data_IF_131265770130
#
_entry.id   IF_131265770130
#
_cell.length_a   1.000
_cell.length_b   1.000
_cell.length_c   1.000
_cell.angle_alpha   90.00
_cell.angle_beta   90.00
_cell.angle_gamma   90.00
#
_symmetry.space_group_name_H-M   'P 1'
#
loop_
_entity.id
_entity.type
_entity.pdbx_description
1 polymer ?
#
# COMPACT_ATOMS: atom_id res chain seq x y z
N UNK A 1 19.59 25.62 26.79
CA UNK A 1 19.69 25.58 25.03
C UNK A 1 20.95 24.71 24.44
N UNK A 2 20.95 23.10 25.24
CA UNK A 2 22.27 22.21 24.64
C UNK A 2 21.27 21.08 24.48
N UNK A 3 20.32 20.65 24.83
CA UNK A 3 19.59 19.42 24.70
C UNK A 3 18.85 19.28 23.47
N UNK A 4 18.06 20.25 22.63
CA UNK A 4 16.97 19.65 21.29
C UNK A 4 18.06 19.39 20.24
N UNK A 5 19.50 18.90 20.47
CA UNK A 5 20.26 18.42 19.50
C UNK A 5 20.46 16.86 19.40
N UNK A 6 19.95 15.94 20.56
CA UNK A 6 20.04 14.63 20.73
C UNK A 6 18.74 14.07 20.06
N UNK A 7 17.65 14.45 20.36
CA UNK A 7 16.17 13.63 20.10
C UNK A 7 16.66 14.06 18.27
N UNK A 8 16.77 14.86 17.56
CA UNK A 8 16.99 14.87 16.34
C UNK A 8 17.86 13.96 15.77
N UNK A 9 19.25 13.52 16.41
CA UNK A 9 20.55 12.70 15.67
C UNK A 9 19.99 11.07 15.94
N UNK A 10 18.94 11.21 16.85
CA UNK A 10 18.58 9.76 17.35
C UNK A 10 17.54 8.92 16.24
N UNK A 11 16.75 9.87 16.06
CA UNK A 11 15.71 9.08 14.62
C UNK A 11 16.28 8.92 13.52
N UNK A 12 17.45 9.71 13.37
CA UNK A 12 18.32 10.33 11.67
C UNK A 12 19.37 9.18 11.93
N UNK A 13 19.74 9.02 12.79
CA UNK A 13 21.24 7.68 13.27
C UNK A 13 20.09 6.33 13.52
N UNK A 14 19.09 6.04 13.57
CA UNK A 14 18.43 4.73 13.80
C UNK A 14 17.97 4.33 12.06
N UNK A 15 17.71 5.44 11.43
CA UNK A 15 17.42 5.31 9.62
C UNK A 15 18.17 5.15 8.68
N UNK A 16 19.21 5.30 9.29
CA UNK A 16 20.98 5.83 8.75
C UNK A 16 21.63 4.84 8.71
N UNK A 17 21.48 3.81 9.87
CA UNK A 17 22.25 2.73 9.96
C UNK A 17 21.79 1.38 9.13
N UNK A 18 21.27 1.61 7.86
CA UNK A 18 21.55 0.50 6.60
C UNK A 18 22.59 1.52 5.87
N UNK A 19 23.60 1.21 6.34
CA UNK A 19 24.86 1.36 5.78
C UNK A 19 25.06 0.07 4.87
N UNK A 20 24.69 -0.43 3.40
CA UNK A 20 24.92 -1.08 2.48
C UNK A 20 26.45 -0.83 2.44
N UNK A 21 27.15 -1.50 3.26
CA UNK A 21 28.27 -1.29 3.60
C UNK A 21 28.98 -2.35 2.03
N UNK A 22 29.63 -2.00 1.13
CA UNK A 22 30.36 -2.40 0.13
C UNK A 22 31.67 -3.31 0.47
N UNK A 23 31.10 -4.61 -0.12
CA UNK A 23 32.02 -5.54 0.54
C UNK A 23 33.08 -5.09 -0.85
N UNK A 24 34.02 -4.76 -0.45
CA UNK A 24 35.57 -5.00 -1.42
C UNK A 24 35.81 -6.29 -1.58
N UNK A 25 35.15 -6.37 -3.19
CA UNK A 25 35.93 -7.70 -4.10
C UNK A 25 36.34 -6.92 -5.40
N UNK A 26 37.26 -7.43 -5.66
CA UNK A 26 38.02 -6.90 -7.11
C UNK A 26 37.25 -6.88 -8.23
N UNK A 27 37.16 -5.75 -8.75
CA UNK A 27 37.04 -5.03 -10.31
C UNK A 27 37.86 -5.73 -10.83
N UNK A 28 36.88 -7.24 -11.84
CA UNK A 28 37.44 -7.21 -12.87
C UNK A 28 36.66 -6.41 -14.19
N UNK A 29 37.58 -5.63 -14.55
CA UNK A 29 36.58 -4.74 -16.09
C UNK A 29 35.73 -5.51 -17.07
N UNK A 30 35.04 -5.05 -16.95
CA UNK A 30 34.10 -5.68 -18.29
C UNK A 30 33.27 -4.44 -18.93
N UNK A 31 33.94 -3.65 -19.70
CA UNK A 31 33.99 -2.83 -20.37
C UNK A 31 32.79 -3.29 -21.57
N UNK A 32 31.68 -2.42 -21.29
CA UNK A 32 31.10 -2.79 -22.42
C UNK A 32 29.59 -2.16 -22.34
N UNK A 33 29.20 -1.26 -23.28
CA UNK A 33 28.20 -0.21 -22.69
C UNK A 33 26.65 -0.61 -23.59
N UNK A 34 25.84 0.12 -23.39
CA UNK A 34 24.32 -0.24 -23.53
C UNK A 34 23.46 -1.73 -23.20
N UNK A 35 23.41 -2.51 -22.42
CA UNK A 35 22.74 -3.23 -22.02
C UNK A 35 21.47 -2.91 -21.11
N UNK A 36 20.29 -2.81 -20.65
CA UNK A 36 19.79 -2.34 -19.45
C UNK A 36 19.51 -4.15 -19.24
N UNK A 37 20.33 -4.88 -18.23
CA UNK A 37 20.37 -5.75 -17.80
C UNK A 37 18.98 -5.68 -16.65
N UNK A 38 18.13 -6.96 -17.02
CA UNK A 38 17.07 -7.36 -16.30
C UNK A 38 17.33 -8.42 -15.29
N UNK A 39 18.00 -7.98 -14.43
CA UNK A 39 18.07 -9.48 -13.17
C UNK A 39 16.94 -10.09 -12.42
N UNK A 40 16.52 -10.99 -12.86
CA UNK A 40 15.29 -11.92 -12.84
C UNK A 40 15.43 -12.51 -11.25
N UNK A 41 13.36 -12.43 -11.28
CA UNK A 41 13.49 -12.93 -9.70
C UNK A 41 14.20 -14.06 -9.43
N UNK A 42 14.57 -15.01 -10.70
CA UNK A 42 15.55 -16.04 -10.72
C UNK A 42 16.70 -15.80 -9.51
N UNK A 43 17.19 -14.65 -9.28
CA UNK A 43 18.33 -14.55 -8.71
C UNK A 43 18.03 -14.79 -7.43
N UNK A 44 17.01 -15.11 -6.63
CA UNK A 44 16.67 -14.97 -5.29
C UNK A 44 16.24 -16.70 -4.44
N UNK A 45 17.15 -17.47 -5.82
CA UNK A 45 17.58 -18.59 -5.74
C UNK A 45 18.57 -18.99 -5.49
N UNK A 46 19.09 -19.95 -4.86
CA UNK A 46 20.53 -20.85 -4.61
C UNK A 46 20.82 -21.33 -6.08
N UNK A 47 21.93 -20.85 -6.55
CA UNK A 47 22.57 -21.17 -7.37
C UNK A 47 23.46 -22.98 -7.50
N UNK A 48 23.21 -23.36 -6.17
CA UNK A 48 23.92 -24.47 -5.72
C UNK A 48 23.48 -25.79 -6.09
N UNK A 49 21.95 -25.64 -6.46
CA UNK A 49 21.09 -26.56 -6.64
C UNK A 49 20.60 -27.75 -7.84
N UNK A 50 21.34 -27.21 -9.02
CA UNK A 50 20.12 -26.13 -10.14
C UNK A 50 21.12 -26.71 -11.95
N UNK A 51 22.51 -27.66 -11.97
CA UNK A 51 23.05 -28.18 -13.13
C UNK A 51 22.65 -29.43 -13.02
N UNK A 52 22.10 -30.32 -12.80
CA UNK A 52 21.67 -31.74 -13.19
C UNK A 52 20.10 -31.93 -12.87
N UNK A 53 18.95 -31.53 -13.29
CA UNK A 53 17.82 -31.72 -12.12
C UNK A 53 17.03 -32.16 -13.85
N UNK A 54 16.13 -33.44 -13.53
CA UNK A 54 15.16 -33.83 -14.81
C UNK A 54 13.86 -32.47 -14.49
N UNK A 55 13.36 -32.60 -16.37
CA UNK A 55 12.19 -32.17 -15.74
C UNK A 55 11.05 -32.22 -15.19
N UNK A 56 11.00 -33.32 -14.43
CA UNK A 56 10.19 -33.82 -13.29
C UNK A 56 10.33 -32.94 -12.16
N UNK A 57 11.76 -32.69 -11.84
CA UNK A 57 12.31 -32.14 -10.44
C UNK A 57 12.16 -30.41 -10.75
N UNK A 58 12.19 -29.94 -12.19
CA UNK A 58 12.22 -28.58 -12.72
C UNK A 58 10.77 -27.98 -12.21
N UNK A 59 10.08 -29.29 -12.68
CA UNK A 59 8.38 -28.81 -12.80
C UNK A 59 7.70 -28.65 -11.46
N UNK A 60 8.52 -29.57 -10.15
CA UNK A 60 7.80 -29.72 -8.85
C UNK A 60 8.62 -28.14 -8.31
N UNK A 61 9.80 -27.96 -8.67
CA UNK A 61 10.23 -26.98 -8.09
C UNK A 61 9.69 -25.64 -8.41
N UNK A 62 9.40 -24.96 -9.57
CA UNK A 62 8.63 -24.06 -10.21
C UNK A 62 7.02 -24.33 -9.65
N UNK A 63 6.38 -25.21 -9.46
CA UNK A 63 5.11 -25.53 -8.48
C UNK A 63 5.31 -25.24 -7.11
N UNK A 64 6.18 -25.56 -6.55
CA UNK A 64 6.33 -25.02 -5.45
C UNK A 64 6.65 -23.43 -4.67
N UNK A 65 7.02 -23.04 -5.85
CA UNK A 65 7.38 -21.82 -5.39
C UNK A 65 6.24 -21.07 -6.21
N UNK A 66 5.46 -21.15 -7.15
CA UNK A 66 4.26 -20.59 -7.42
C UNK A 66 2.96 -21.19 -6.13
N UNK A 67 3.15 -21.94 -5.65
CA UNK A 67 2.17 -22.53 -4.42
C UNK A 67 2.60 -21.82 -3.68
N UNK A 68 4.05 -21.59 -3.13
CA UNK A 68 4.53 -20.33 -1.80
C UNK A 68 3.90 -18.70 -2.22
N UNK A 69 4.03 -18.36 -3.15
CA UNK A 69 3.56 -17.00 -3.61
C UNK A 69 2.14 -16.73 -3.93
N UNK A 70 1.84 -17.46 -4.50
CA UNK A 70 0.49 -17.70 -5.55
C UNK A 70 -0.34 -19.03 -5.53
N UNK A 71 -0.36 -19.46 -4.21
CA UNK A 71 -0.97 -20.93 -4.21
C UNK A 71 -2.77 -20.78 -3.87
N UNK A 72 -3.23 -19.45 -3.59
CA UNK A 72 -4.98 -18.99 -3.98
C UNK A 72 -5.35 -19.25 -5.42
N UNK A 73 -4.27 -19.06 -6.55
CA UNK A 73 -4.52 -18.96 -8.11
C UNK A 73 -4.76 -20.70 -8.97
N UNK A 74 -4.01 -21.48 -7.59
CA UNK A 74 -4.32 -22.84 -8.20
C UNK A 74 -3.33 -23.07 -10.18
N UNK A 75 -2.08 -22.11 -10.23
CA UNK A 75 -1.49 -22.35 -11.94
C UNK A 75 -0.55 -23.99 -11.76
N UNK A 76 -0.76 -24.46 -12.74
CA UNK A 76 -0.57 -25.16 -13.19
C UNK A 76 1.07 -25.38 -13.96
N UNK A 77 1.96 -25.89 -13.79
CA UNK A 77 3.46 -25.89 -13.83
C UNK A 77 3.27 -26.88 -14.60
N UNK A 78 4.17 -26.84 -15.97
CA UNK A 78 4.51 -28.03 -16.78
C UNK A 78 5.52 -27.92 -17.42
N UNK A 79 6.69 -28.97 -17.47
CA UNK A 79 8.09 -28.16 -17.84
C UNK A 79 8.40 -29.82 -19.14
N UNK A 80 8.85 -29.47 -20.27
CA UNK A 80 8.47 -30.05 -21.93
C UNK A 80 10.01 -29.71 -22.21
N UNK A 81 11.03 -30.12 -21.75
CA UNK A 81 12.16 -29.57 -22.25
C UNK A 81 11.84 -28.31 -21.73
N UNK A 82 13.41 -27.44 -21.68
CA UNK A 82 13.37 -26.35 -21.32
C UNK A 82 12.70 -25.03 -21.41
N UNK A 83 11.20 -25.67 -21.90
CA UNK A 83 9.88 -24.82 -21.83
C UNK A 83 9.13 -24.77 -20.86
N UNK A 84 8.73 -24.08 -20.14
CA UNK A 84 7.92 -24.33 -18.94
C UNK A 84 6.29 -23.69 -19.28
N UNK A 85 5.23 -24.85 -19.31
CA UNK A 85 4.05 -24.31 -19.67
C UNK A 85 3.06 -24.21 -18.49
N UNK A 86 2.46 -22.98 -18.56
CA UNK A 86 1.27 -22.26 -17.13
C UNK A 86 0.01 -22.42 -17.84
N UNK A 87 -0.43 -23.33 -17.11
CA UNK A 87 -2.38 -23.16 -17.29
C UNK A 87 -3.16 -22.53 -16.00
N UNK A 88 -4.21 -22.30 -16.00
CA UNK A 88 -5.48 -21.43 -14.94
C UNK A 88 -4.42 -20.51 -14.67
N UNK A 89 -4.19 -19.48 -15.35
CA UNK A 89 -3.77 -18.37 -14.35
C UNK A 89 -4.80 -17.50 -14.50
N UNK A 90 -5.04 -16.50 -13.08
CA UNK A 90 -6.17 -15.93 -12.87
C UNK A 90 -5.93 -14.69 -14.03
N UNK A 91 -7.30 -14.54 -13.87
CA UNK A 91 -8.04 -13.73 -15.13
C UNK A 91 -7.53 -11.70 -15.30
N UNK A 92 -7.34 -11.57 -13.37
CA UNK A 92 -6.98 -10.58 -13.13
C UNK A 92 -4.97 -10.32 -14.05
N UNK A 93 -5.29 -9.08 -14.87
CA UNK A 93 -4.06 -8.82 -15.44
C UNK A 93 -2.57 -8.70 -14.87
N UNK A 94 -3.01 -7.75 -13.52
CA UNK A 94 -1.99 -7.63 -12.67
C UNK A 94 -1.29 -8.57 -11.99
N UNK A 95 -1.99 -10.06 -11.37
CA UNK A 95 -1.67 -10.95 -10.68
C UNK A 95 -1.33 -11.80 -12.13
N UNK A 96 -1.63 -12.08 -13.12
CA UNK A 96 -0.94 -13.08 -14.09
C UNK A 96 0.09 -12.82 -14.46
N UNK A 97 0.12 -11.37 -15.61
CA UNK A 97 1.45 -10.41 -15.76
C UNK A 97 2.55 -10.71 -14.60
N UNK A 98 2.20 -11.12 -13.25
CA UNK A 98 3.20 -11.00 -11.71
C UNK A 98 3.79 -12.56 -11.88
N UNK A 99 2.45 -13.35 -12.06
CA UNK A 99 2.87 -15.18 -11.80
C UNK A 99 4.27 -15.17 -13.52
N UNK A 100 3.31 -14.78 -14.49
CA UNK A 100 4.10 -14.85 -15.84
C UNK A 100 5.69 -14.21 -15.84
N UNK A 101 5.64 -13.09 -14.98
CA UNK A 101 6.88 -12.58 -15.13
C UNK A 101 7.49 -13.24 -13.70
N UNK A 102 7.05 -13.83 -13.09
CA UNK A 102 7.63 -14.87 -11.87
C UNK A 102 8.51 -15.82 -12.83
N UNK A 103 7.67 -17.08 -13.17
CA UNK A 103 8.40 -17.98 -14.16
C UNK A 103 9.07 -17.16 -15.11
N UNK A 104 8.93 -16.34 -15.47
CA UNK A 104 9.95 -16.16 -16.39
C UNK A 104 11.41 -15.31 -16.14
N UNK A 105 10.89 -15.30 -15.34
CA UNK A 105 12.03 -14.62 -14.55
C UNK A 105 13.12 -15.75 -13.80
N UNK A 106 13.18 -17.20 -13.75
CA UNK A 106 13.49 -18.00 -13.02
C UNK A 106 15.02 -18.67 -13.73
N UNK A 107 16.32 -19.06 -13.00
CA UNK A 107 17.21 -19.01 -13.97
C UNK A 107 17.45 -20.07 -15.06
N UNK A 108 16.59 -21.31 -14.64
CA UNK A 108 16.27 -22.39 -15.28
C UNK A 108 15.27 -22.38 -16.78
N UNK A 109 14.59 -21.48 -16.89
CA UNK A 109 13.46 -21.10 -17.49
C UNK A 109 13.84 -20.47 -19.04
N UNK A 110 13.89 -21.10 -20.12
CA UNK A 110 14.09 -20.66 -21.37
C UNK A 110 13.08 -20.03 -22.09
N UNK A 111 12.00 -20.55 -22.02
CA UNK A 111 10.47 -19.36 -22.41
C UNK A 111 9.42 -20.21 -21.66
N UNK A 112 8.32 -19.38 -21.66
CA UNK A 112 7.57 -19.52 -20.96
C UNK A 112 6.21 -19.31 -21.73
N UNK A 113 4.87 -20.36 -21.70
CA UNK A 113 3.87 -20.43 -22.92
C UNK A 113 3.10 -20.44 -22.11
N UNK A 114 1.72 -19.66 -22.32
CA UNK A 114 0.42 -20.00 -21.66
C UNK A 114 -0.61 -21.08 -22.63
N UNK A 115 -0.93 -21.74 -21.79
CA UNK A 115 -1.95 -23.08 -22.40
C UNK A 115 -3.10 -22.74 -21.48
N UNK A 116 -4.35 -23.30 -22.45
CA UNK A 116 -5.56 -22.71 -21.86
C UNK A 116 -6.19 -23.84 -21.52
N UNK A 117 -5.70 -25.54 -22.29
CA UNK A 117 -6.16 -26.63 -21.84
C UNK A 117 -5.13 -27.97 -21.52
N UNK A 118 -5.42 -28.57 -20.18
CA UNK A 118 -4.48 -29.41 -19.77
C UNK A 118 -5.27 -30.50 -20.82
N UNK A 119 -4.35 -31.56 -21.08
CA UNK A 119 -4.51 -32.88 -22.13
C UNK A 119 -5.32 -33.66 -21.15
N UNK A 120 -6.06 -34.63 -21.18
CA UNK A 120 -7.23 -35.62 -20.36
C UNK A 120 -6.12 -36.73 -19.60
N UNK A 121 -5.14 -37.40 -20.30
CA UNK A 121 -4.06 -37.81 -19.35
C UNK A 121 -3.25 -37.04 -18.53
N UNK A 122 -3.12 -35.96 -18.96
CA UNK A 122 -2.37 -35.33 -17.50
C UNK A 122 -3.03 -34.75 -16.54
N UNK A 123 -4.24 -34.16 -17.02
CA UNK A 123 -5.71 -33.95 -15.65
C UNK A 123 -6.00 -35.36 -15.03
N UNK A 124 -5.89 -36.65 -15.09
CA UNK A 124 -6.23 -37.83 -15.07
C UNK A 124 -4.89 -38.00 -13.82
N UNK A 125 -3.33 -37.74 -13.71
CA UNK A 125 -2.22 -38.17 -13.14
C UNK A 125 -2.31 -36.84 -12.54
N UNK A 126 -3.30 -36.06 -12.41
CA UNK A 126 -3.50 -34.86 -11.39
C UNK A 126 -4.39 -34.78 -10.84
N UNK A 127 -5.50 -35.86 -10.93
CA UNK A 127 -6.69 -35.68 -10.59
C UNK A 127 -6.95 -35.76 -8.96
N UNK A 128 -5.60 -35.74 -8.17
CA UNK A 128 -6.20 -35.32 -6.70
C UNK A 128 -5.72 -33.93 -6.14
N UNK A 129 -4.96 -33.34 -7.55
CA UNK A 129 -4.98 -31.58 -6.93
C UNK A 129 -5.89 -31.22 -7.77
N UNK A 130 -6.43 -31.13 -9.18
CA UNK A 130 -7.44 -30.99 -10.09
C UNK A 130 -8.84 -31.16 -9.35
N UNK A 131 -9.31 -32.31 -8.50
CA UNK A 131 -10.48 -32.51 -8.23
C UNK A 131 -10.50 -31.89 -6.90
N UNK A 132 -9.42 -31.35 -5.97
CA UNK A 132 -9.91 -30.81 -4.76
C UNK A 132 -11.19 -29.92 -4.74
N UNK A 133 -12.17 -30.16 -3.41
CA UNK A 133 -13.35 -28.99 -3.70
C UNK A 133 -12.52 -27.83 -3.48
N UNK A 134 -12.95 -27.07 -4.86
CA UNK A 134 -13.31 -25.75 -4.86
C UNK A 134 -14.43 -25.11 -4.18
N UNK A 135 -13.41 -24.35 -3.20
CA UNK A 135 -14.15 -23.22 -2.42
C UNK A 135 -14.25 -22.47 -3.48
N UNK A 136 -15.62 -21.48 -3.61
CA UNK A 136 -15.27 -20.51 -4.73
C UNK A 136 -14.86 -18.96 -4.27
N UNK A 137 -13.57 -19.30 -3.84
CA UNK A 137 -13.29 -18.37 -2.90
C UNK A 137 -11.94 -18.77 -1.93
N UNK A 138 -10.88 -17.69 -1.35
CA UNK A 138 -10.10 -17.89 -0.52
C UNK A 138 -10.56 -17.33 0.65
N UNK A 139 -10.74 -17.83 1.84
CA UNK A 139 -10.46 -17.10 3.08
C UNK A 139 -9.23 -16.61 3.52
N UNK A 140 -8.91 -15.46 4.27
CA UNK A 140 -8.32 -14.84 4.40
C UNK A 140 -6.74 -14.89 3.66
N UNK A 141 -7.27 -13.58 2.71
CA UNK A 141 -5.82 -13.86 1.73
C UNK A 141 -4.58 -12.96 2.29
N UNK A 142 -3.56 -13.73 1.39
CA UNK A 142 -2.23 -13.16 2.12
C UNK A 142 -1.42 -12.28 0.94
N UNK A 143 -1.60 -12.74 0.10
CA UNK A 143 -0.47 -12.84 -1.21
C UNK A 143 -0.70 -11.35 -1.80
N UNK A 144 -1.93 -10.68 -1.93
CA UNK A 144 -2.35 -9.04 -2.92
C UNK A 144 -3.42 -8.89 -2.18
N UNK A 145 -3.62 -7.52 -2.38
CA UNK A 145 -4.90 -6.58 -2.47
C UNK A 145 -5.71 -6.19 -3.89
N UNK A 146 -6.59 -6.43 -3.62
CA UNK A 146 -7.02 -5.77 -5.21
C UNK A 146 -7.54 -4.48 -5.46
N UNK A 147 -7.42 -3.81 -4.20
CA UNK A 147 -7.49 -2.23 -4.62
C UNK A 147 -6.21 -1.88 -3.58
N UNK A 148 -5.54 -1.11 -4.68
CA UNK A 148 -4.07 -0.18 -3.85
C UNK A 148 -4.39 1.07 -3.17
N UNK A 149 -3.78 1.18 -1.86
CA UNK A 149 -4.08 2.60 -1.32
C UNK A 149 -3.28 3.58 -1.72
N UNK A 150 -4.30 4.76 -1.81
CA UNK A 150 -4.31 6.45 -2.48
C UNK A 150 -3.09 6.92 -1.21
N UNK A 151 -1.97 6.43 -2.49
CA UNK A 151 -0.65 7.07 -1.84
C UNK A 151 -0.62 8.91 -0.79
N UNK A 152 -1.66 9.64 -1.49
CA UNK A 152 -1.40 11.00 -0.98
C UNK A 152 -2.29 11.29 -0.46
N UNK A 153 -3.51 10.90 0.05
CA UNK A 153 -4.59 10.82 0.63
C UNK A 153 -4.21 10.66 2.05
N UNK A 154 -4.37 12.10 3.12
CA UNK A 154 -3.48 12.00 4.63
C UNK A 154 -4.61 10.98 5.56
N UNK A 155 -5.59 10.48 5.16
CA UNK A 155 -6.32 9.69 6.02
C UNK A 155 -6.56 8.00 4.65
N UNK A 156 -5.21 7.75 4.44
CA UNK A 156 -5.42 6.21 3.91
C UNK A 156 -5.10 5.95 5.44
N UNK A 157 -5.69 4.55 5.04
CA UNK A 157 -5.02 3.45 6.11
C UNK A 157 -4.11 2.96 6.03
N UNK A 158 -2.92 3.16 6.91
CA UNK A 158 -1.63 3.04 7.05
C UNK A 158 -0.93 2.85 7.88
N UNK A 159 0.41 2.27 8.26
CA UNK A 159 1.40 2.38 9.12
C UNK A 159 1.85 3.55 8.78
N UNK A 160 2.42 4.79 9.32
CA UNK A 160 3.56 5.96 9.15
C UNK A 160 3.78 6.36 10.39
N UNK A 161 4.75 7.17 10.44
CA UNK A 161 5.23 8.03 11.46
C UNK A 161 6.26 9.20 10.34
N UNK A 162 5.49 10.46 10.64
CA UNK A 162 6.14 11.45 9.96
C UNK A 162 6.33 13.07 10.87
N UNK A 163 7.35 13.41 10.54
CA UNK A 163 7.29 14.91 11.01
C UNK A 163 6.63 16.12 10.28
N UNK A 164 5.80 16.45 10.66
CA UNK A 164 4.83 17.65 10.51
C UNK A 164 5.20 19.07 10.53
N UNK A 165 5.75 19.94 10.06
CA UNK A 165 5.74 21.57 9.79
C UNK A 165 5.07 22.27 9.22
N UNK A 166 5.18 22.94 10.35
CA UNK A 166 3.96 24.56 9.15
C UNK A 166 2.53 24.59 9.42
N UNK A 167 2.25 23.37 10.42
CA UNK A 167 0.74 23.37 10.42
C UNK A 167 0.02 24.50 11.37
N UNK A 168 -1.11 25.23 11.60
CA UNK A 168 -1.23 25.93 11.98
C UNK A 168 -2.42 26.08 13.03
N UNK A 169 -2.72 24.62 12.36
CA UNK A 169 -3.88 24.44 13.46
C UNK A 169 -3.83 23.27 14.50
N UNK A 170 -3.10 22.62 14.81
CA UNK A 170 -2.53 21.44 15.26
C UNK A 170 -1.43 21.80 16.22
N UNK A 171 -0.25 22.86 15.55
CA UNK A 171 1.13 22.82 16.07
C UNK A 171 2.16 23.29 15.07
N UNK A 172 2.82 23.96 14.87
CA UNK A 172 4.00 24.55 13.72
C UNK A 172 4.87 23.10 13.72
N UNK A 173 5.14 22.26 14.29
CA UNK A 173 5.62 21.39 14.66
C UNK A 173 5.08 20.20 15.58
N UNK A 174 4.94 19.19 14.21
CA UNK A 174 4.17 17.89 15.28
C UNK A 174 4.72 16.36 14.39
N UNK A 175 4.64 15.57 15.51
CA UNK A 175 4.96 14.30 14.86
C UNK A 175 3.75 13.50 14.38
N UNK A 176 3.07 13.31 13.51
CA UNK A 176 2.31 12.60 12.87
C UNK A 176 2.37 11.12 13.75
N UNK A 177 1.57 9.94 14.00
CA UNK A 177 1.29 8.49 14.17
C UNK A 177 0.64 7.88 13.10
N UNK A 178 0.25 7.34 11.99
CA UNK A 178 -0.88 6.95 11.67
C UNK A 178 -0.71 4.95 11.92
N UNK A 179 -1.66 4.33 12.81
CA UNK A 179 -1.54 2.53 12.75
C UNK A 179 -2.90 2.45 11.73
N UNK A 180 -2.88 1.28 11.12
CA UNK A 180 -3.89 0.95 10.39
C UNK A 180 -3.39 -0.13 9.36
N UNK A 181 -4.50 -1.19 9.13
CA UNK A 181 -4.43 -2.11 8.27
C UNK A 181 -5.53 -2.19 7.73
N UNK A 182 -5.47 -3.21 6.36
CA UNK A 182 -6.83 -3.94 5.62
C UNK A 182 -6.38 -4.95 5.95
N UNK A 183 -7.60 -5.78 6.59
CA UNK A 183 -7.98 -7.13 6.91
C UNK A 183 -8.63 -8.01 5.64
N UNK A 184 -8.27 -8.42 4.82
CA UNK A 184 -9.38 -9.71 3.71
C UNK A 184 -10.06 -10.32 4.13
N UNK A 185 -11.06 -10.59 4.77
CA UNK A 185 -11.82 -11.84 5.11
C UNK A 185 -11.99 -12.85 4.30
N UNK A 186 -12.48 -12.31 3.22
CA UNK A 186 -12.91 -13.51 1.97
C UNK A 186 -13.02 -12.75 0.52
N UNK A 187 -11.86 -13.79 -0.33
CA UNK A 187 -11.86 -13.09 -1.77
C UNK A 187 -12.72 -14.06 -2.78
N UNK A 188 -13.44 -13.88 -3.40
CA UNK A 188 -14.12 -14.98 -4.21
C UNK A 188 -13.30 -14.46 -5.43
N UNK A 189 -13.43 -15.74 -6.24
CA UNK A 189 -12.54 -15.50 -7.60
C UNK A 189 -13.57 -15.82 -8.88
N UNK A 190 -13.34 -14.81 -10.18
CA UNK A 190 -14.00 -15.25 -11.51
C UNK A 190 -15.43 -15.31 -10.92
N UNK A 191 -15.96 -14.10 -10.55
CA UNK A 191 -17.06 -13.75 -10.39
C UNK A 191 -17.79 -12.38 -11.30
N UNK A 192 -19.01 -12.61 -11.77
CA UNK A 192 -19.20 -11.77 -12.30
C UNK A 192 -19.55 -12.00 -13.92
N UNK A 193 -19.91 -10.91 -14.94
CA UNK A 193 -19.64 -11.16 -16.10
C UNK A 193 -18.18 -10.89 -16.66
N UNK A 194 -17.57 -10.01 -16.39
CA UNK A 194 -16.11 -9.37 -16.33
C UNK A 194 -15.07 -10.84 -15.65
N UNK A 195 -15.42 -11.60 -14.78
CA UNK A 195 -14.67 -12.67 -14.58
C UNK A 195 -13.71 -12.16 -13.75
N UNK A 196 -14.10 -11.10 -13.04
CA UNK A 196 -13.25 -10.55 -12.24
C UNK A 196 -12.58 -10.88 -10.67
N UNK A 197 -11.91 -10.55 -9.49
CA UNK A 197 -12.64 -10.40 -8.43
C UNK A 197 -12.90 -10.15 -7.16
N UNK A 198 -13.32 -10.47 -6.53
CA UNK A 198 -14.09 -9.67 -5.30
C UNK A 198 -14.05 -10.21 -3.96
N UNK A 199 -13.50 -9.41 -3.39
CA UNK A 199 -12.97 -9.12 -1.74
C UNK A 199 -13.97 -8.53 -0.86
N UNK A 200 -14.03 -8.74 0.53
CA UNK A 200 -14.57 -8.03 1.26
C UNK A 200 -14.04 -8.30 2.42
N UNK A 201 -13.55 -7.20 3.58
CA UNK A 201 -12.58 -7.03 4.26
C UNK A 201 -12.72 -6.39 5.50
N UNK A 202 -11.70 -5.81 6.45
CA UNK A 202 -12.30 -5.01 7.48
C UNK A 202 -10.96 -3.66 7.41
N UNK A 203 -11.59 -2.52 7.18
CA UNK A 203 -10.22 -1.40 7.65
C UNK A 203 -10.38 -0.91 8.86
N UNK A 204 -9.28 -0.88 9.32
CA UNK A 204 -9.04 -0.35 10.81
C UNK A 204 -8.30 0.65 10.77
N UNK A 205 -8.03 2.15 11.23
CA UNK A 205 -7.21 2.67 10.97
C UNK A 205 -7.34 3.87 12.25
N UNK A 206 -5.79 4.03 12.74
CA UNK A 206 -6.10 5.38 13.64
C UNK A 206 -4.89 6.72 13.39
N UNK A 207 -5.43 7.80 13.57
CA UNK A 207 -4.16 8.64 13.56
C UNK A 207 -3.95 9.92 14.70
N UNK A 208 -2.80 10.05 15.11
CA UNK A 208 -2.06 10.22 16.38
C UNK A 208 -1.32 11.43 15.94
N UNK A 209 -1.82 13.06 15.71
CA UNK A 209 -0.99 14.24 15.59
C UNK A 209 -0.91 14.12 17.21
N UNK A 210 1.13 14.54 17.32
CA UNK A 210 1.26 14.98 18.58
C UNK A 210 2.13 16.20 19.03
N UNK A 211 2.30 17.22 18.97
CA UNK A 211 2.48 18.57 18.99
C UNK A 211 3.74 18.90 19.82
N UNK A 212 4.42 19.45 19.43
CA UNK A 212 5.62 19.98 20.35
C UNK A 212 6.16 21.36 20.19
N UNK A 213 5.27 22.31 19.75
CA UNK A 213 5.41 23.60 19.38
C UNK A 213 4.08 24.41 19.73
N UNK A 214 4.41 25.41 20.97
CA UNK A 214 3.79 26.25 22.37
C UNK A 214 3.39 25.11 23.11
N UNK A 215 3.68 24.18 23.57
CA UNK A 215 3.55 23.02 24.28
C UNK A 215 3.74 23.74 26.10
N UNK A 216 2.91 24.32 27.26
CA UNK A 216 3.22 24.52 28.20
C UNK A 216 4.10 23.56 29.28
N UNK A 217 5.50 24.33 29.19
CA UNK A 217 6.27 23.73 29.74
C UNK A 217 6.03 23.60 31.30
N UNK A 218 5.21 24.30 31.69
CA UNK A 218 5.13 23.92 32.82
C UNK A 218 4.55 22.46 33.51
N UNK A 219 4.20 21.82 32.85
CA UNK A 219 4.40 20.14 33.36
C UNK A 219 5.07 19.22 32.38
N UNK A 220 5.45 17.97 33.00
CA UNK A 220 6.91 17.03 33.26
C UNK A 220 6.54 17.19 30.99
N UNK A 221 5.92 17.05 30.43
CA UNK A 221 5.10 17.04 28.74
C UNK A 221 6.33 17.68 28.10
N UNK A 222 7.10 16.69 27.22
CA UNK A 222 7.91 17.60 26.28
C UNK A 222 6.69 17.95 24.73
N UNK A 223 5.67 16.86 24.77
CA UNK A 223 4.67 16.98 23.86
C UNK A 223 3.13 17.06 24.41
N UNK A 224 1.87 17.31 23.38
CA UNK A 224 0.60 17.06 23.56
C UNK A 224 0.21 16.30 22.55
N UNK A 225 -0.78 15.25 22.59
CA UNK A 225 -1.51 14.39 21.75
C UNK A 225 -2.48 15.78 21.53
N UNK A 226 -2.88 15.89 20.57
CA UNK A 226 -3.75 17.03 19.88
C UNK A 226 -5.31 16.38 19.84
N UNK A 227 -5.74 15.16 18.60
CA UNK A 227 -6.44 14.34 18.89
C UNK A 227 -6.21 13.01 18.62
N UNK A 228 -7.06 12.21 18.16
CA UNK A 228 -6.63 10.73 17.75
C UNK A 228 -8.06 10.67 17.28
N UNK A 229 -8.53 10.20 15.71
CA UNK A 229 -9.00 10.31 14.51
C UNK A 229 -9.21 8.08 14.49
N UNK A 230 -10.07 7.51 14.82
CA UNK A 230 -10.51 6.38 14.83
C UNK A 230 -11.27 5.88 13.49
N UNK A 231 -11.24 5.21 12.70
CA UNK A 231 -11.68 4.67 11.39
C UNK A 231 -12.04 3.54 11.91
N UNK A 232 -13.37 3.04 11.73
CA UNK A 232 -13.53 1.56 11.20
C UNK A 232 -14.19 1.32 9.93
N UNK A 233 -13.63 0.21 9.04
CA UNK A 233 -14.78 0.29 7.52
C UNK A 233 -14.96 -1.03 7.21
N UNK A 234 -15.80 -1.69 6.35
CA UNK A 234 -16.13 -2.36 5.61
C UNK A 234 -15.86 -2.40 3.89
N UNK A 235 -14.48 -2.73 3.67
CA UNK A 235 -14.51 -2.38 1.77
C UNK A 235 -14.91 -3.77 1.37
N UNK A 236 -15.40 -3.38 -0.30
CA UNK A 236 -15.82 -4.46 -0.63
C UNK A 236 -14.76 -3.84 -2.34
N UNK A 237 -13.97 -4.48 -2.26
CA UNK A 237 -12.70 -4.45 -3.21
C UNK A 237 -13.53 -5.31 -4.73
N UNK A 238 -13.46 -5.04 -6.13
CA UNK A 238 -13.86 -5.49 -7.30
C UNK A 238 -12.89 -5.79 -8.22
N UNK A 239 -11.66 -5.98 -8.63
CA UNK A 239 -10.80 -5.73 -9.52
C UNK A 239 -10.74 -6.49 -10.70
N UNK A 240 -10.79 -6.16 -11.79
CA UNK A 240 -10.19 -7.19 -13.02
C UNK A 240 -9.90 -5.98 -13.96
N UNK A 241 -8.93 -6.59 -14.76
CA UNK A 241 -7.92 -6.49 -15.99
C UNK A 241 -6.89 -5.32 -15.31
N UNK A 242 -7.69 -3.84 -16.13
CA UNK A 242 -6.61 -2.52 -15.64
C UNK A 242 -7.60 -1.78 -14.37
N UNK A 243 -8.48 -2.24 -14.17
CA UNK A 243 -9.50 -2.02 -13.35
C UNK A 243 -9.58 -2.66 -11.42
N UNK A 244 -9.98 -1.38 -10.79
CA UNK A 244 -10.23 -1.60 -9.16
C UNK A 244 -11.52 -0.62 -8.91
N UNK A 245 -12.05 -1.14 -8.25
CA UNK A 245 -13.02 -0.80 -7.60
C UNK A 245 -13.28 -1.15 -6.42
N UNK A 246 -13.74 -0.15 -5.51
CA UNK A 246 -14.07 0.19 -3.76
C UNK A 246 -14.97 0.47 -3.62
N UNK A 247 -15.79 -0.30 -2.89
CA UNK A 247 -17.00 0.59 -2.05
C UNK A 247 -17.11 0.40 -0.46
N UNK A 248 -16.71 1.59 0.30
CA UNK A 248 -16.77 1.26 1.60
C UNK A 248 -17.59 1.97 2.40
N UNK A 249 -18.30 1.25 3.28
CA UNK A 249 -19.48 1.90 4.33
C UNK A 249 -17.73 1.69 5.80
N UNK A 250 -18.02 2.99 6.24
CA UNK A 250 -16.89 3.47 7.17
C UNK A 250 -18.04 4.39 8.65
N UNK A 251 -17.30 4.29 9.30
CA UNK A 251 -17.32 4.71 10.83
C UNK A 251 -16.28 5.29 10.90
N UNK A 252 -16.11 6.95 11.46
CA UNK A 252 -15.07 7.52 11.86
C UNK A 252 -14.98 8.20 13.00
N UNK A 253 -14.68 8.42 13.98
CA UNK A 253 -14.91 9.13 15.10
C UNK A 253 -13.16 9.59 15.90
N UNK A 254 -13.35 11.00 16.36
CA UNK A 254 -12.60 11.73 16.73
C UNK A 254 -12.44 11.67 17.95
N UNK A 255 -11.16 11.86 18.74
CA UNK A 255 -11.52 12.37 20.33
C UNK A 255 -10.15 13.47 20.17
N UNK A 256 -10.38 14.58 21.37
CA UNK A 256 -9.05 14.97 21.78
C UNK A 256 -8.69 14.83 22.57
N UNK A 257 -6.89 14.82 22.59
CA UNK A 257 -6.20 14.64 23.43
C UNK A 257 -7.16 14.68 25.28
N UNK A 258 -6.36 14.58 25.94
CA UNK A 258 -6.42 15.14 27.33
C UNK A 258 -4.89 16.46 27.04
N UNK A 259 -3.57 16.03 26.86
CA UNK A 259 -2.83 16.92 27.21
C UNK A 259 -3.23 18.22 26.28
N UNK A 260 -3.58 18.21 25.27
CA UNK A 260 -4.20 19.24 24.73
C UNK A 260 -5.24 19.98 25.69
N UNK A 261 -6.27 19.47 26.19
CA UNK A 261 -7.30 20.03 27.12
C UNK A 261 -6.92 20.84 27.68
N UNK A 262 -6.06 20.12 29.08
CA UNK A 262 -4.87 20.91 29.88
C UNK A 262 -4.26 21.80 29.84
N UNK A 263 -3.65 21.98 28.95
CA UNK A 263 -2.89 22.84 27.99
C UNK A 263 -3.45 23.93 27.58
N UNK A 264 -4.88 23.83 26.86
CA UNK A 264 -5.73 24.79 26.43
C UNK A 264 -7.48 24.98 26.69
N UNK A 265 -7.49 25.00 27.92
CA UNK A 265 -8.38 24.97 29.00
C UNK A 265 -9.81 25.57 28.15
N UNK A 266 -9.53 26.71 27.41
CA UNK A 266 -10.68 27.35 26.50
C UNK A 266 -11.61 26.59 25.44
N UNK A 267 -11.04 25.29 25.28
CA UNK A 267 -11.46 24.06 24.37
C UNK A 267 -12.20 23.72 25.23
N UNK A 268 -12.16 23.35 26.37
CA UNK A 268 -13.36 22.41 27.64
C UNK A 268 -14.77 23.05 26.98
N UNK A 269 -15.03 23.92 26.50
CA UNK A 269 -16.65 24.64 26.71
C UNK A 269 -16.85 24.46 25.02
N UNK A 270 -15.93 24.41 23.92
CA UNK A 270 -15.99 24.07 22.93
C UNK A 270 -15.83 23.09 22.17
N UNK A 271 -15.42 22.04 23.12
CA UNK A 271 -15.16 20.69 22.84
C UNK A 271 -16.63 20.51 21.94
N UNK A 272 -16.44 19.51 20.31
CA UNK A 272 -17.26 19.25 19.49
C UNK A 272 -16.70 17.34 19.57
N UNK A 273 -17.64 16.39 19.14
CA UNK A 273 -17.94 15.52 19.06
C UNK A 273 -17.80 15.08 16.92
N UNK A 274 -17.12 15.29 16.50
CA UNK A 274 -16.74 14.84 15.05
C UNK A 274 -16.67 13.13 14.74
N UNK A 275 -18.04 12.55 14.82
CA UNK A 275 -18.33 11.11 14.02
C UNK A 275 -19.24 11.22 13.39
N UNK A 276 -18.93 10.65 12.16
CA UNK A 276 -19.92 10.36 11.20
C UNK A 276 -19.39 8.97 10.81
N UNK A 277 -20.82 8.49 9.49
CA UNK A 277 -20.68 7.36 9.07
C UNK A 277 -21.20 7.79 7.60
N UNK A 278 -20.05 6.94 6.26
CA UNK A 278 -20.18 7.74 5.29
C UNK A 278 -19.74 6.34 4.35
N UNK A 279 -20.74 6.19 2.99
CA UNK A 279 -20.48 4.92 2.26
C UNK A 279 -19.72 5.89 0.80
N UNK A 280 -18.91 5.46 0.44
CA UNK A 280 -18.22 5.98 -0.90
C UNK A 280 -17.39 4.63 -1.55
N UNK A 281 -17.07 5.19 -3.02
CA UNK A 281 -17.37 4.29 -4.18
C UNK A 281 -16.16 4.56 -4.61
N UNK A 282 -15.13 3.82 -5.00
CA UNK A 282 -13.70 4.88 -5.73
C UNK A 282 -13.70 3.69 -7.23
N UNK A 283 -13.33 4.27 -7.99
CA UNK A 283 -12.84 3.26 -9.65
C UNK A 283 -11.46 3.55 -9.59
N UNK A 284 -10.52 3.12 -9.62
CA UNK A 284 -9.04 2.87 -10.09
C UNK A 284 -8.53 2.42 -11.45
N UNK A 285 -7.83 3.21 -12.55
CA UNK A 285 -7.32 2.31 -13.33
C UNK A 285 -6.28 2.65 -13.74
N UNK A 286 -5.30 1.55 -14.21
CA UNK A 286 -4.40 1.28 -14.19
C UNK A 286 -3.80 1.61 -15.35
N UNK A 287 -3.56 2.96 -16.48
CA UNK A 287 -3.33 3.60 -18.02
C UNK A 287 -1.94 2.84 -18.17
N UNK A 288 -1.03 2.92 -17.59
CA UNK A 288 0.01 1.94 -17.88
C UNK A 288 0.69 1.64 -16.68
N UNK A 289 1.82 0.44 -16.48
CA UNK A 289 2.40 -0.01 -15.68
C UNK A 289 2.95 0.84 -14.47
N UNK A 290 3.45 2.12 -14.79
CA UNK A 290 3.57 3.30 -14.25
C UNK A 290 2.79 4.25 -13.89
N UNK A 291 1.39 4.39 -14.38
CA UNK A 291 0.51 5.90 -13.97
C UNK A 291 -0.56 5.26 -13.36
N UNK A 292 -0.94 5.75 -12.96
CA UNK A 292 -2.67 5.04 -12.16
C UNK A 292 -3.39 6.46 -11.76
N UNK A 293 -4.72 6.58 -12.08
CA UNK A 293 -6.03 7.47 -11.91
C UNK A 293 -6.91 6.60 -10.61
N UNK A 294 -7.10 7.45 -10.02
CA UNK A 294 -8.64 7.40 -9.28
C UNK A 294 -9.46 8.40 -9.16
N UNK A 295 -10.71 7.86 -9.30
CA UNK A 295 -12.05 8.74 -8.89
C UNK A 295 -12.78 8.44 -8.32
N UNK A 296 -13.69 9.59 -6.95
CA UNK A 296 -14.82 8.43 -6.41
C UNK A 296 -15.43 9.44 -5.59
N UNK A 297 -16.94 9.31 -5.40
CA UNK A 297 -17.67 10.12 -4.85
C UNK A 297 -17.90 8.92 -2.95
N UNK A 298 -18.17 10.16 -2.40
CA UNK A 298 -18.77 9.69 -1.09
C UNK A 298 -19.86 10.22 -0.53
N UNK A 299 -20.55 9.63 0.20
CA UNK A 299 -21.80 10.25 0.74
C UNK A 299 -21.74 9.86 2.10
N UNK A 300 -21.99 11.28 3.20
CA UNK A 300 -22.23 10.79 4.39
C UNK A 300 -23.66 10.64 5.02
N UNK A 301 -23.72 9.43 5.48
CA UNK A 301 -24.82 9.02 5.75
C UNK A 301 -25.64 9.66 7.13
N UNK A 302 -24.47 10.00 8.10
CA UNK A 302 -24.79 10.59 9.65
C UNK A 302 -23.81 10.93 10.54
N UNK A 303 -23.90 11.84 10.77
CA UNK A 303 -23.25 12.72 11.17
C UNK A 303 -23.65 13.14 12.88
N UNK A 304 -22.93 13.69 14.18
CA UNK A 304 -22.85 13.78 15.47
C UNK A 304 -23.78 15.20 15.54
N UNK A 305 -24.61 15.43 15.94
CA UNK A 305 -25.12 16.35 16.30
C UNK A 305 -24.56 17.74 16.56
N UNK A 306 -23.53 17.77 17.59
CA UNK A 306 -22.50 18.63 17.54
C UNK A 306 -21.89 18.94 16.48
N UNK A 307 -21.39 18.30 15.53
CA UNK A 307 -20.86 18.75 14.45
C UNK A 307 -21.17 18.13 13.34
N UNK A 308 -22.36 19.18 12.51
CA UNK A 308 -22.95 18.68 11.59
C UNK A 308 -22.39 18.41 10.53
N UNK A 309 -22.51 17.50 9.46
CA UNK A 309 -21.55 17.07 8.44
C UNK A 309 -22.63 17.03 6.77
N UNK A 310 -21.89 17.99 5.86
CA UNK A 310 -22.79 17.76 4.73
C UNK A 310 -22.62 16.67 4.06
N UNK A 311 -23.86 16.27 2.72
CA UNK A 311 -24.05 14.71 2.33
C UNK A 311 -23.02 14.47 1.52
N UNK A 312 -22.31 15.13 1.04
CA UNK A 312 -21.26 15.05 -0.33
C UNK A 312 -20.03 14.94 -0.15
N UNK A 313 -19.04 14.32 -0.72
CA UNK A 313 -17.77 14.34 -0.87
C UNK A 313 -16.89 14.02 -2.01
N UNK A 314 -16.04 14.30 -3.24
CA UNK A 314 -15.46 13.89 -3.96
C UNK A 314 -14.14 14.03 -3.75
N UNK A 315 -13.23 12.99 -4.23
CA UNK A 315 -11.80 12.60 -3.99
C UNK A 315 -11.43 12.08 -5.59
N UNK A 316 -10.35 12.35 -5.50
CA UNK A 316 -9.53 11.90 -7.35
C UNK A 316 -8.44 12.29 -7.02
N UNK A 317 -6.79 11.53 -7.66
CA UNK A 317 -5.60 11.44 -7.94
C UNK A 317 -5.28 10.86 -9.09
N UNK A 318 -3.69 11.06 -8.79
CA UNK A 318 -3.12 10.23 -9.76
C UNK A 318 -1.69 9.77 -9.18
N UNK A 319 -1.14 8.92 -9.84
CA UNK A 319 -0.02 8.48 -8.63
C UNK A 319 0.64 7.78 -10.28
N UNK A 320 2.12 8.34 -10.45
CA UNK A 320 2.98 8.05 -11.06
C UNK A 320 4.20 7.51 -10.36
N UNK A 321 4.77 6.32 -10.91
CA UNK A 321 6.07 5.40 -10.51
C UNK A 321 7.10 5.29 -11.78
N UNK A 322 8.04 6.19 -11.31
CA UNK A 322 9.10 6.33 -12.43
C UNK A 322 10.71 5.60 -12.14
N UNK A 323 11.51 5.87 -12.83
CA UNK A 323 12.99 5.52 -12.55
C UNK A 323 13.33 4.28 -11.36
N UNK A 324 12.71 2.79 -11.72
CA UNK A 324 12.58 1.84 -10.99
C UNK A 324 14.11 1.15 -10.80
N UNK A 325 14.71 1.06 -10.21
CA UNK A 325 16.41 0.78 -9.70
C UNK A 325 16.09 -0.71 -9.09
N UNK A 326 17.23 -1.72 -9.11
CA UNK A 326 17.12 -2.97 -8.30
C UNK A 326 18.59 -2.83 -7.57
N UNK A 327 18.49 -3.70 -6.59
CA UNK A 327 19.47 -3.90 -5.78
C UNK A 327 19.74 -5.04 -6.01
N UNK A 328 20.78 -5.63 -6.84
CA UNK A 328 21.07 -7.25 -7.10
C UNK A 328 21.64 -8.21 -5.64
N UNK A 329 22.36 -7.06 -4.74
CA UNK A 329 23.17 -7.97 -3.82
C UNK A 329 21.87 -8.11 -2.63
N UNK A 330 20.99 -7.31 -2.07
CA UNK A 330 19.53 -7.46 -1.44
C UNK A 330 18.73 -8.16 -1.90
N UNK A 331 18.48 -8.47 -3.34
CA UNK A 331 16.93 -8.44 -3.87
C UNK A 331 16.05 -7.97 -3.74
N UNK A 332 16.20 -6.86 -3.87
CA UNK A 332 15.24 -5.57 -3.52
C UNK A 332 14.81 -4.54 -4.83
N UNK A 333 13.83 -4.11 -5.11
CA UNK A 333 13.29 -3.55 -6.22
C UNK A 333 12.97 -2.08 -5.53
N UNK A 334 13.66 -0.95 -5.96
CA UNK A 334 13.65 0.31 -5.43
C UNK A 334 12.88 1.07 -6.80
N UNK A 335 11.86 2.23 -6.49
CA UNK A 335 11.00 2.63 -6.96
C UNK A 335 10.93 4.32 -6.69
N UNK A 336 11.33 5.72 -7.23
CA UNK A 336 10.35 6.74 -7.01
C UNK A 336 9.46 6.79 -7.38
N UNK A 337 8.19 7.31 -6.45
CA UNK A 337 6.99 7.57 -6.95
C UNK A 337 6.33 9.02 -6.38
N UNK A 338 5.80 9.66 -6.99
CA UNK A 338 5.07 10.90 -7.19
C UNK A 338 3.50 10.75 -7.03
N UNK A 339 2.77 10.94 -5.98
CA UNK A 339 1.14 11.33 -6.04
C UNK A 339 0.51 12.85 -5.60
N UNK A 340 -0.44 12.54 -6.25
CA UNK A 340 -1.38 13.50 -5.92
C UNK A 340 -2.81 13.03 -5.55
N UNK A 341 -3.41 13.79 -4.95
CA UNK A 341 -4.73 13.71 -4.23
C UNK A 341 -5.38 14.54 -4.01
N UNK A 342 -6.60 14.99 -4.37
CA UNK A 342 -7.43 16.34 -4.04
C UNK A 342 -8.65 15.68 -4.20
N UNK A 343 -9.52 16.13 -2.96
CA UNK A 343 -10.68 16.41 -2.28
C UNK A 343 -11.83 17.81 -2.54
N UNK A 344 -12.98 17.43 -2.09
CA UNK A 344 -13.54 18.54 -2.36
C UNK A 344 -14.80 17.77 -1.79
N UNK A 345 -15.18 18.88 -0.24
CA UNK A 345 -16.13 18.40 0.52
C UNK A 345 -17.31 19.35 0.32
N UNK A 346 -18.63 19.02 0.17
CA UNK A 346 -19.69 20.24 0.34
C UNK A 346 -19.55 20.85 1.33
N UNK A 347 -19.47 20.54 2.84
CA UNK A 347 -18.99 21.12 4.30
C UNK A 347 -17.97 22.16 4.11
N UNK A 348 -17.09 21.72 3.33
CA UNK A 348 -15.86 23.00 2.40
C UNK A 348 -16.11 23.69 1.75
N UNK A 349 -17.29 24.24 1.72
CA UNK A 349 -18.08 24.66 0.21
C UNK A 349 -17.50 23.91 -1.10
N UNK A 350 -16.94 22.99 -1.23
CA UNK A 350 -16.43 22.69 -2.84
C UNK A 350 -14.91 23.11 -2.92
N UNK A 351 -14.35 23.99 -1.87
CA UNK A 351 -13.23 23.85 -2.04
C UNK A 351 -12.30 22.79 -2.09
N UNK A 352 -10.97 23.32 -2.84
CA UNK A 352 -9.51 22.57 -3.60
C UNK A 352 -8.98 22.42 -2.17
N UNK A 353 -8.95 20.88 -1.62
CA UNK A 353 -7.98 20.59 -0.44
C UNK A 353 -6.84 19.43 -1.39
N UNK A 354 -5.96 19.73 -1.20
CA UNK A 354 -4.69 19.15 -2.68
C UNK A 354 -3.64 18.29 -1.49
N UNK A 355 -2.94 17.37 -1.84
CA UNK A 355 -1.88 16.67 -1.05
C UNK A 355 -1.37 16.46 -2.24
N UNK A 356 0.07 16.74 -2.16
CA UNK A 356 1.58 15.86 -3.08
C UNK A 356 2.44 15.35 -2.19
N UNK A 357 2.19 14.04 -2.78
CA UNK A 357 3.42 13.08 -2.06
C UNK A 357 4.61 12.96 -2.96
N UNK A 358 5.59 12.98 -2.87
CA UNK A 358 7.16 12.09 -3.73
C UNK A 358 8.13 11.99 -2.76
N UNK A 359 8.64 10.52 -2.92
CA UNK A 359 9.64 9.85 -2.48
C UNK A 359 10.08 8.76 -2.86
N UNK A 360 10.54 7.66 -2.59
CA UNK A 360 10.99 6.02 -2.65
C UNK A 360 10.28 5.59 -2.31
N UNK A 361 10.51 4.07 -2.94
CA UNK A 361 9.57 2.84 -2.19
C UNK A 361 10.47 1.88 -2.55
N UNK A 362 10.72 1.03 -1.28
CA UNK A 362 11.55 -0.56 -1.58
C UNK A 362 10.88 -1.67 -1.11
N UNK A 363 10.11 -2.53 -2.03
CA UNK A 363 9.87 -3.68 -1.82
C UNK A 363 10.47 -5.39 -2.54
N UNK A 364 9.97 -6.29 -1.64
CA UNK A 364 10.36 -7.41 -1.99
C UNK A 364 10.36 -7.64 -3.54
N UNK A 365 9.09 -7.21 -4.17
CA UNK A 365 8.26 -7.73 -5.57
C UNK A 365 8.04 -6.28 -6.10
N UNK A 366 8.04 -6.11 -7.40
CA UNK A 366 8.19 -5.13 -8.32
C UNK A 366 6.77 -4.59 -8.00
N UNK A 367 6.11 -3.44 -7.37
CA UNK A 367 4.68 -3.57 -8.04
C UNK A 367 3.78 -3.98 -7.14
N UNK A 368 4.29 -5.24 -6.28
CA UNK A 368 3.32 -6.11 -5.78
C UNK A 368 3.62 -6.05 -3.93
N UNK A 369 2.87 -6.17 -3.00
CA UNK A 369 3.31 -6.82 -1.90
C UNK A 369 3.46 -5.79 -1.14
N UNK A 370 3.93 -5.87 0.30
CA UNK A 370 4.60 -4.86 1.34
C UNK A 370 5.91 -4.22 0.88
N UNK A 371 5.11 -2.90 0.86
CA UNK A 371 6.94 -1.74 0.89
C UNK A 371 6.71 -0.55 2.21
N UNK A 372 8.40 -0.49 1.68
CA UNK A 372 8.48 0.52 2.99
C UNK A 372 8.67 2.05 1.67
N UNK A 373 8.52 3.47 2.20
CA UNK A 373 7.98 4.55 1.41
C UNK A 373 9.00 5.31 2.45
N UNK A 374 9.94 6.19 1.78
CA UNK A 374 10.59 7.28 2.70
C UNK A 374 9.77 8.08 2.08
N UNK A 375 9.16 9.26 2.15
CA UNK A 375 8.29 10.34 1.81
C UNK A 375 8.78 12.15 2.46
N UNK A 376 8.20 12.69 1.59
CA UNK A 376 7.97 13.85 1.55
C UNK A 376 6.56 14.18 1.21
N UNK A 377 5.46 14.96 2.28
CA UNK A 377 4.31 15.22 1.65
C UNK A 377 4.46 17.09 1.72
N UNK A 378 3.65 17.53 1.04
CA UNK A 378 2.93 19.37 0.90
C UNK A 378 1.49 18.84 0.87
N UNK A 379 0.70 19.33 2.01
CA UNK A 379 -0.77 19.60 1.64
C UNK A 379 -1.45 20.94 1.99
N UNK A 380 -2.33 21.46 1.17
CA UNK A 380 -2.68 22.55 1.33
C UNK A 380 -4.27 22.64 1.22
N UNK A 381 -4.49 23.03 2.16
CA UNK A 381 -6.27 22.72 2.40
C UNK A 381 -7.19 23.35 3.82
N UNK A 382 -7.44 22.22 4.15
CA UNK A 382 -8.29 21.96 5.54
C UNK A 382 -7.53 20.76 6.11
N UNK A 383 -7.64 21.01 7.41
CA UNK A 383 -7.06 20.48 8.70
C UNK A 383 -8.23 18.91 8.47
N UNK A 384 -7.53 17.89 8.34
CA UNK A 384 -7.92 16.37 8.90
C UNK A 384 -8.22 15.94 10.00
N UNK A 385 -8.04 16.98 10.64
CA UNK A 385 -7.47 16.64 12.60
C UNK A 385 -9.65 16.72 13.03
N UNK A 386 -9.96 16.03 13.28
CA UNK A 386 -11.17 16.04 14.28
C UNK A 386 -12.03 17.42 14.46
N UNK A 387 -11.77 17.79 15.52
CA UNK A 387 -12.87 19.10 15.76
C UNK A 387 -12.65 20.07 14.09
N UNK A 388 -11.18 19.68 14.10
CA UNK A 388 -10.15 21.16 13.50
C UNK A 388 -10.90 21.00 11.67
N UNK A 389 -11.49 20.04 11.60
CA UNK A 389 -11.90 20.02 10.17
C UNK A 389 -12.53 20.42 9.16
N UNK A 390 -12.88 21.47 9.56
CA UNK A 390 -13.18 23.29 8.77
C UNK A 390 -12.02 23.84 8.95
N UNK A 391 -10.63 23.82 9.08
CA UNK A 391 -9.56 24.70 9.68
C UNK A 391 -8.96 24.70 8.23
N UNK A 392 -8.65 25.85 7.76
CA UNK A 392 -7.56 25.79 6.62
C UNK A 392 -6.15 25.61 7.41
N UNK A 393 -5.75 25.16 6.96
CA UNK A 393 -4.08 24.88 7.20
C UNK A 393 -3.42 23.97 5.77
N UNK A 394 -2.05 24.44 6.11
CA UNK A 394 -1.16 24.29 4.74
C UNK A 394 0.50 23.77 5.82
N UNK A 395 1.07 22.35 5.70
CA UNK A 395 2.20 21.98 6.11
C UNK A 395 2.57 20.90 4.87
N UNK A 396 3.73 20.70 5.39
CA UNK A 396 4.94 19.78 4.88
C UNK A 396 5.28 18.43 5.71
N UNK A 397 5.08 17.57 5.44
CA UNK A 397 5.70 16.24 5.85
C UNK A 397 6.59 15.49 5.38
N UNK A 398 7.48 15.22 6.50
CA UNK A 398 8.93 14.13 5.75
C UNK A 398 8.68 12.76 6.40
N UNK A 399 8.50 11.92 6.16
CA UNK A 399 8.12 10.73 7.18
C UNK A 399 8.56 9.08 5.91
N UNK A 400 8.50 8.25 7.09
CA UNK A 400 8.45 6.57 6.57
C UNK A 400 6.85 6.16 6.95
N UNK A 401 6.62 5.37 5.48
CA UNK A 401 5.31 4.81 5.53
C UNK A 401 5.58 3.25 5.40
N UNK A 402 4.86 2.19 5.61
CA UNK A 402 5.08 0.81 5.51
C UNK A 402 3.57 0.07 5.04
N UNK A 403 4.05 -0.39 4.46
CA UNK A 403 1.99 -1.13 4.05
C UNK A 403 2.29 -1.82 2.79
N UNK A 404 1.27 -1.77 1.99
CA UNK A 404 0.88 -1.81 0.61
C UNK A 404 1.04 -1.25 -0.57
#
# INVERSE_FOLDING_TARGET
MVTNRKFASVMACSLCCFSLCSAKEESRELTDASHVFFMSRAESIPDSQMEDNSDHYLEGYIQALIDMHYFEHHVVVIVEGDVVYLYNLPNNALISNSIISFVQDLPCVCEVKIKCDLNEEECERRRGYVMQPCISGVWFPQSTILFQPLIADPRQVKYSVAYRAGDRVIGEKAICIALGDNFPVYRWTNIFYWCGDLQIGIDAGIWAPFNFDDVSHNDKTYCELVNTDYLLGIPLDYAFDQWAFRMRLYHISSHLGDEFLVNRPEFLDLRANPSFEALEFFASYQVTRSLRFYAGPGFILHSDQSFPMDLYYVEYGAEWRFLSSRFCYQRLYGTFFLALDVQNWQVRDWDFDWTIMGGYEISKLAGIGRKIRLFASYHHGFSYEGQFFLERTHYGEFGVYWGF
#
